data_IF_859120292633
#
_entry.id   IF_859120292633
#
_cell.length_a   1.000
_cell.length_b   1.000
_cell.length_c   1.000
_cell.angle_alpha   90.00
_cell.angle_beta   90.00
_cell.angle_gamma   90.00
#
_symmetry.space_group_name_H-M   'P 1'
#
loop_
_entity.id
_entity.type
_entity.pdbx_description
1 polymer ?
#
# COMPACT_ATOMS: atom_id res chain seq x y z
N UNK A 1 -29.86 1.09 56.79
CA UNK A 1 -29.57 1.58 55.78
C UNK A 1 -28.15 1.08 55.32
N UNK A 2 -27.95 -0.13 54.70
CA UNK A 2 -26.96 -0.21 54.21
C UNK A 2 -26.51 0.05 52.72
N UNK A 3 -25.29 1.04 52.84
CA UNK A 3 -24.45 1.72 51.69
C UNK A 3 -24.34 0.73 50.53
N UNK A 4 -24.76 0.48 49.39
CA UNK A 4 -24.20 -0.06 48.45
C UNK A 4 -22.61 0.16 48.18
N UNK A 5 -22.09 -0.70 47.58
CA UNK A 5 -20.82 -0.32 46.77
C UNK A 5 -20.82 0.06 45.74
N UNK A 6 -19.89 1.84 45.75
CA UNK A 6 -19.57 2.09 44.67
C UNK A 6 -19.11 1.43 43.41
N UNK A 7 -19.45 0.78 42.05
CA UNK A 7 -18.64 0.30 41.39
C UNK A 7 -17.54 1.41 40.55
N UNK A 8 -16.49 0.85 41.03
CA UNK A 8 -14.90 1.37 40.86
C UNK A 8 -14.78 0.88 39.27
N UNK A 9 -15.62 2.11 37.77
CA UNK A 9 -15.44 1.87 36.69
C UNK A 9 -13.62 1.64 35.97
N UNK A 10 -13.60 0.33 36.10
CA UNK A 10 -11.85 0.02 35.14
C UNK A 10 -11.99 1.01 34.17
N UNK A 11 -10.86 1.99 34.59
CA UNK A 11 -10.18 2.57 33.60
C UNK A 11 -9.38 1.92 32.18
N UNK A 12 -10.34 2.18 31.13
CA UNK A 12 -9.97 1.69 30.27
C UNK A 12 -8.73 2.13 29.38
N UNK A 13 -7.96 0.82 29.25
CA UNK A 13 -6.55 0.60 29.31
C UNK A 13 -6.24 1.91 27.98
N UNK A 14 -5.18 2.83 27.93
CA UNK A 14 -4.95 3.54 26.80
C UNK A 14 -4.85 2.99 25.40
N UNK A 15 -5.28 3.67 24.59
CA UNK A 15 -5.10 2.98 23.05
C UNK A 15 -3.92 2.90 22.86
N UNK A 16 -2.86 2.36 22.06
CA UNK A 16 -1.36 1.67 22.40
C UNK A 16 -1.26 2.71 21.35
N UNK A 17 -1.84 3.24 19.87
CA UNK A 17 -1.16 3.64 18.85
C UNK A 17 -0.99 5.04 18.91
N UNK A 18 -2.52 5.84 20.29
CA UNK A 18 -2.15 6.83 20.87
C UNK A 18 -1.13 6.99 21.71
N UNK A 19 -0.93 6.36 22.77
CA UNK A 19 0.05 5.97 23.64
C UNK A 19 1.61 6.49 23.16
N UNK A 20 2.04 5.63 21.70
CA UNK A 20 2.87 5.63 20.99
C UNK A 20 3.08 6.67 20.69
N UNK A 21 2.32 7.53 19.53
CA UNK A 21 2.51 8.44 19.42
C UNK A 21 2.68 9.94 20.44
N UNK A 22 1.87 10.03 21.34
CA UNK A 22 2.38 10.82 22.31
C UNK A 22 3.91 10.86 22.85
N UNK A 23 4.41 9.24 23.26
CA UNK A 23 5.45 9.30 23.34
C UNK A 23 6.78 9.40 22.70
N UNK A 24 6.43 9.37 20.99
CA UNK A 24 7.05 9.57 19.99
C UNK A 24 7.48 11.30 20.32
N UNK A 25 6.30 12.15 20.24
CA UNK A 25 6.15 13.58 20.25
C UNK A 25 7.25 13.95 21.42
N UNK A 26 6.70 13.60 22.50
CA UNK A 26 7.55 13.80 24.10
C UNK A 26 9.18 13.67 23.54
N UNK A 27 9.48 12.48 22.86
CA UNK A 27 10.68 11.50 23.43
C UNK A 27 11.90 11.75 22.52
N UNK A 28 11.19 12.58 21.13
CA UNK A 28 11.65 12.31 19.65
C UNK A 28 11.06 13.31 18.74
N UNK A 29 10.64 14.78 19.37
CA UNK A 29 10.10 15.87 18.69
C UNK A 29 10.56 16.06 17.70
N UNK A 30 10.01 16.22 16.83
CA UNK A 30 9.82 16.73 15.18
C UNK A 30 10.46 15.47 14.36
N UNK A 31 10.36 13.94 14.65
CA UNK A 31 11.01 12.98 14.07
C UNK A 31 10.32 12.50 12.66
N UNK A 32 8.98 13.12 13.16
CA UNK A 32 8.04 12.31 11.40
C UNK A 32 8.12 13.51 11.10
N UNK A 33 8.55 14.80 11.10
CA UNK A 33 8.83 15.96 10.13
C UNK A 33 9.81 15.81 10.11
N UNK A 34 11.10 15.67 9.94
CA UNK A 34 12.15 15.93 10.04
C UNK A 34 12.61 14.53 8.81
N UNK A 35 11.57 13.16 8.85
CA UNK A 35 12.15 11.78 8.46
C UNK A 35 11.39 12.45 6.75
N UNK A 36 9.86 13.07 7.03
CA UNK A 36 9.26 13.56 5.63
C UNK A 36 10.05 14.39 4.94
N UNK A 37 10.51 15.67 5.18
CA UNK A 37 11.75 16.98 4.72
C UNK A 37 12.63 16.25 4.31
N UNK A 38 13.24 15.39 5.64
CA UNK A 38 14.82 14.89 4.96
C UNK A 38 14.31 13.69 3.73
N UNK A 39 13.40 13.41 3.29
CA UNK A 39 13.02 12.19 1.99
C UNK A 39 12.79 12.99 1.19
N UNK A 40 11.56 14.20 1.29
CA UNK A 40 11.31 15.27 0.24
C UNK A 40 12.60 16.02 -0.05
N UNK A 41 13.68 16.19 0.46
CA UNK A 41 15.18 17.10 -0.08
C UNK A 41 15.31 16.09 -1.20
N UNK A 42 15.65 14.44 -0.87
CA UNK A 42 16.07 14.13 -1.23
C UNK A 42 15.36 13.15 -2.91
N UNK A 43 13.74 13.30 -2.70
CA UNK A 43 13.84 12.76 -3.70
C UNK A 43 12.64 13.05 -4.16
N UNK A 44 11.94 14.46 -3.87
CA UNK A 44 11.14 15.19 -4.15
C UNK A 44 9.57 15.60 -3.79
N UNK A 45 8.83 16.29 -4.03
CA UNK A 45 7.30 16.62 -3.64
C UNK A 45 6.84 15.82 -4.77
N UNK A 46 5.93 14.85 -4.69
CA UNK A 46 5.06 13.49 -5.24
C UNK A 46 3.56 14.55 -5.04
N UNK A 47 2.75 15.20 -5.94
CA UNK A 47 1.30 15.24 -6.06
C UNK A 47 0.26 13.88 -6.65
N UNK A 48 -0.61 13.35 -5.75
CA UNK A 48 -1.19 12.29 -6.19
C UNK A 48 -1.79 12.97 -7.97
N UNK A 49 -1.67 11.71 -8.84
CA UNK A 49 -2.43 11.19 -10.01
C UNK A 49 -2.60 10.21 -10.01
N UNK A 50 -4.00 9.73 -10.80
CA UNK A 50 -4.54 8.45 -10.82
C UNK A 50 -3.48 8.13 -11.83
N UNK A 51 -3.83 6.85 -11.73
CA UNK A 51 -2.43 5.91 -12.81
C UNK A 51 -3.25 4.87 -13.26
N UNK A 52 -4.08 4.57 -13.00
CA UNK A 52 -5.02 3.15 -13.55
C UNK A 52 -6.31 3.12 -12.97
N UNK A 53 -7.69 2.62 -13.52
CA UNK A 53 -9.06 2.37 -13.02
C UNK A 53 -8.39 1.51 -12.18
N UNK A 54 -9.74 1.54 -11.40
CA UNK A 54 -9.62 0.81 -9.73
C UNK A 54 -9.38 -0.67 -10.20
N UNK A 55 -10.12 -1.30 -11.05
CA UNK A 55 -10.06 -2.67 -10.89
C UNK A 55 -8.57 -3.00 -11.45
N UNK A 56 -8.13 -1.97 -12.79
CA UNK A 56 -6.66 -2.76 -13.28
C UNK A 56 -5.76 -2.60 -11.85
N UNK A 57 -5.80 -1.12 -11.11
CA UNK A 57 -4.91 -1.18 -10.46
C UNK A 57 -5.10 -2.29 -9.39
N UNK A 58 -6.43 -2.60 -8.68
CA UNK A 58 -6.08 -4.01 -7.83
C UNK A 58 -5.48 -5.13 -8.72
N UNK A 59 -5.68 -5.65 -9.52
CA UNK A 59 -5.26 -6.71 -10.38
C UNK A 59 -3.77 -6.73 -10.80
N UNK A 60 -3.29 -5.59 -10.95
CA UNK A 60 -2.22 -4.95 -10.97
C UNK A 60 -1.09 -5.28 -9.60
N UNK A 61 -1.58 -4.86 -8.50
CA UNK A 61 -1.66 -4.95 -7.06
C UNK A 61 -1.14 -6.25 -6.33
N UNK A 62 -1.96 -6.84 -7.49
CA UNK A 62 -2.38 -8.76 -6.85
C UNK A 62 -1.14 -9.26 -7.50
N UNK A 63 -0.93 -8.93 -9.35
CA UNK A 63 0.30 -9.49 -9.62
C UNK A 63 1.60 -9.03 -9.22
N UNK A 64 1.81 -8.02 -8.16
CA UNK A 64 2.86 -7.62 -7.52
C UNK A 64 3.54 -8.71 -6.67
N UNK A 65 2.34 -8.61 -5.95
CA UNK A 65 2.50 -9.95 -4.68
C UNK A 65 3.79 -10.99 -4.93
N UNK A 66 4.76 -10.87 -4.10
CA UNK A 66 6.11 -12.16 -4.12
C UNK A 66 6.39 -11.87 -5.37
N UNK A 67 6.65 -11.11 -6.23
CA UNK A 67 6.87 -10.36 -7.40
C UNK A 67 8.00 -9.41 -7.90
N UNK A 68 8.16 -9.18 -8.64
CA UNK A 68 9.09 -7.87 -8.75
C UNK A 68 7.73 -6.89 -9.67
N UNK A 69 8.12 -5.42 -9.72
CA UNK A 69 6.67 -5.15 -10.67
C UNK A 69 7.10 -5.15 -11.55
N UNK A 70 8.56 -4.76 -12.89
CA UNK A 70 8.75 -5.23 -14.12
C UNK A 70 7.83 -6.60 -14.67
N UNK A 71 7.87 -7.91 -13.42
CA UNK A 71 7.34 -9.13 -13.81
C UNK A 71 6.03 -8.91 -14.04
N UNK A 72 4.77 -8.22 -12.79
CA UNK A 72 3.83 -7.62 -13.25
C UNK A 72 3.27 -7.06 -14.05
N UNK A 73 4.12 -6.30 -14.81
CA UNK A 73 3.77 -5.24 -16.19
C UNK A 73 3.36 -5.94 -16.87
N UNK A 74 4.60 -6.88 -17.08
CA UNK A 74 4.53 -7.83 -18.68
C UNK A 74 3.24 -8.74 -18.40
N UNK A 75 3.10 -9.24 -16.98
CA UNK A 75 1.77 -10.15 -16.54
C UNK A 75 0.48 -9.43 -17.20
N UNK A 76 0.37 -8.04 -16.34
CA UNK A 76 -0.51 -7.31 -17.07
C UNK A 76 -0.71 -6.79 -18.51
N UNK A 77 0.43 -6.58 -19.05
CA UNK A 77 0.17 -6.65 -20.42
C UNK A 77 -0.22 -7.86 -21.42
N UNK A 78 -0.15 -8.83 -21.14
CA UNK A 78 -0.19 -10.05 -21.27
C UNK A 78 -1.32 -10.35 -21.36
N UNK A 79 -2.38 -9.70 -20.25
CA UNK A 79 -3.67 -10.07 -20.06
C UNK A 79 -4.27 -8.98 -20.82
N UNK A 80 -3.90 -7.21 -21.07
CA UNK A 80 -4.50 -6.26 -22.03
C UNK A 80 -4.23 -7.15 -23.56
N UNK A 81 -3.35 -8.13 -24.04
CA UNK A 81 -3.10 -8.38 -25.87
C UNK A 81 -3.86 -9.22 -25.30
N UNK A 82 -4.40 -10.59 -24.49
CA UNK A 82 -5.17 -11.11 -24.57
C UNK A 82 -6.42 -11.54 -24.81
N UNK A 83 -7.33 -10.06 -23.85
CA UNK A 83 -8.31 -9.79 -23.64
C UNK A 83 -8.66 -8.67 -23.74
N UNK A 84 -8.57 -8.15 -24.86
CA UNK A 84 -8.61 -6.44 -25.01
C UNK A 84 -9.87 -6.41 -25.03
N UNK A 85 -10.41 -4.85 -24.08
CA UNK A 85 -11.78 -4.75 -24.31
C UNK A 85 -12.13 -3.77 -25.42
N UNK A 86 -13.09 -3.22 -25.54
CA UNK A 86 -13.56 -1.87 -26.45
C UNK A 86 -13.45 -0.63 -25.51
N UNK A 87 -12.96 -0.56 -24.31
CA UNK A 87 -12.80 0.51 -23.41
C UNK A 87 -11.80 1.24 -24.04
N UNK A 88 -11.86 2.89 -23.59
CA UNK A 88 -11.24 3.78 -24.18
C UNK A 88 -9.74 3.47 -23.15
N UNK A 89 -8.63 3.94 -24.25
CA UNK A 89 -7.27 3.57 -23.56
C UNK A 89 -7.25 4.93 -22.57
N UNK A 90 -6.24 4.20 -21.99
CA UNK A 90 -6.13 4.90 -20.54
C UNK A 90 -4.57 5.65 -20.45
N UNK A 91 -4.17 6.65 -20.32
CA UNK A 91 -2.73 6.46 -19.83
C UNK A 91 -1.92 6.23 -18.77
N UNK A 92 -0.95 5.47 -18.88
CA UNK A 92 -0.29 4.98 -17.75
C UNK A 92 0.50 6.13 -17.28
N UNK A 93 0.55 5.91 -15.98
CA UNK A 93 1.44 7.14 -14.72
C UNK A 93 2.63 6.91 -14.20
N UNK A 94 3.75 6.09 -14.72
CA UNK A 94 4.86 5.43 -14.01
C UNK A 94 4.71 6.36 -12.45
N UNK A 95 4.17 5.18 -11.11
CA UNK A 95 4.57 4.99 -10.16
C UNK A 95 5.91 5.87 -9.99
N UNK A 96 6.31 6.82 -8.88
CA UNK A 96 7.17 7.12 -8.57
C UNK A 96 8.03 6.37 -7.79
N UNK A 97 9.30 6.29 -8.04
CA UNK A 97 10.34 5.29 -7.42
C UNK A 97 10.15 3.44 -7.49
N UNK A 98 8.92 3.13 -8.52
CA UNK A 98 8.90 1.96 -8.98
C UNK A 98 10.01 1.75 -10.44
N UNK A 99 10.59 0.66 -10.33
CA UNK A 99 12.08 0.44 -10.94
C UNK A 99 11.58 0.00 -12.46
N UNK A 100 10.60 0.02 -12.87
CA UNK A 100 10.22 -0.21 -14.69
C UNK A 100 10.20 0.46 -15.32
N UNK A 101 10.11 0.13 -16.71
CA UNK A 101 9.67 1.37 -17.52
C UNK A 101 8.23 1.64 -17.70
N UNK A 102 7.06 0.59 -16.69
CA UNK A 102 5.62 1.22 -16.61
C UNK A 102 5.46 0.46 -17.76
N UNK A 103 3.89 0.62 -17.17
CA UNK A 103 3.04 -0.22 -18.31
C UNK A 103 3.18 0.90 -19.81
N UNK A 104 2.73 0.19 -20.98
CA UNK A 104 2.10 1.23 -21.97
C UNK A 104 0.58 2.00 -21.39
N UNK A 105 0.32 2.89 -22.19
CA UNK A 105 -1.09 3.22 -22.53
C UNK A 105 -1.55 2.39 -23.28
N UNK A 106 -2.84 2.11 -22.79
CA UNK A 106 -3.99 1.11 -23.52
C UNK A 106 -5.47 1.29 -23.18
N UNK A 107 -6.17 0.38 -23.21
CA UNK A 107 -7.39 -0.27 -22.41
C UNK A 107 -7.23 -1.00 -21.28
N UNK A 108 -8.12 -1.12 -20.41
CA UNK A 108 -7.90 -2.38 -19.43
C UNK A 108 -8.47 -3.85 -20.30
N UNK A 109 -8.03 -4.67 -19.76
CA UNK A 109 -8.58 -6.29 -20.48
C UNK A 109 -9.84 -6.26 -19.72
N UNK A 110 -10.58 -6.90 -21.06
CA UNK A 110 -11.72 -7.18 -20.90
C UNK A 110 -12.30 -8.36 -19.18
N UNK A 111 -12.41 -7.49 -18.12
CA UNK A 111 -12.65 -8.20 -17.05
C UNK A 111 -13.91 -9.46 -17.08
N UNK A 112 -14.64 -9.69 -17.61
CA UNK A 112 -15.41 -10.37 -18.27
C UNK A 112 -14.65 -11.99 -18.64
N UNK A 113 -13.97 -11.26 -19.90
CA UNK A 113 -13.35 -12.31 -20.70
C UNK A 113 -12.04 -13.11 -19.66
N UNK A 114 -11.13 -11.99 -18.41
CA UNK A 114 -10.58 -12.46 -17.79
C UNK A 114 -11.11 -14.24 -16.94
N UNK A 115 -12.47 -13.07 -16.00
CA UNK A 115 -12.96 -14.39 -15.17
C UNK A 115 -13.55 -15.09 -15.82
N UNK A 116 -13.74 -15.48 -16.91
CA UNK A 116 -14.71 -16.82 -17.27
C UNK A 116 -13.17 -17.77 -18.15
N UNK A 117 -12.15 -16.90 -18.10
CA UNK A 117 -10.79 -17.75 -19.05
C UNK A 117 -10.61 -19.46 -18.60
N UNK A 118 -10.66 -20.47 -19.16
CA UNK A 118 -10.21 -21.55 -18.64
C UNK A 118 -8.93 -21.05 -17.99
N UNK A 119 -8.84 -21.84 -16.60
CA UNK A 119 -8.07 -21.40 -16.00
C UNK A 119 -6.18 -21.39 -16.05
N UNK A 120 -6.39 -22.64 -16.78
CA UNK A 120 -4.79 -22.93 -17.48
C UNK A 120 -4.03 -21.75 -18.50
N UNK A 121 -5.56 -21.46 -19.31
CA UNK A 121 -5.01 -20.29 -20.21
C UNK A 121 -4.45 -19.37 -19.13
N UNK A 122 -5.56 -18.61 -18.43
CA UNK A 122 -4.99 -17.57 -17.56
C UNK A 122 -3.71 -17.73 -16.51
N UNK A 123 -3.41 -19.00 -16.39
CA UNK A 123 -2.03 -19.02 -15.75
C UNK A 123 -1.15 -18.91 -16.82
N UNK A 124 -1.18 -19.61 -17.81
CA UNK A 124 -0.13 -19.10 -19.44
C UNK A 124 0.26 -17.83 -19.42
N UNK A 125 -1.19 -17.14 -19.36
CA UNK A 125 -0.93 -15.54 -19.87
C UNK A 125 -0.39 -14.70 -18.61
N UNK A 126 -0.35 -15.08 -17.22
CA UNK A 126 0.15 -14.52 -16.21
C UNK A 126 1.47 -15.21 -15.78
N UNK A 127 1.94 -15.57 -16.37
CA UNK A 127 3.39 -16.15 -16.00
C UNK A 127 4.26 -15.69 -15.86
N UNK A 128 4.52 -14.52 -16.59
CA UNK A 128 5.65 -13.73 -16.59
C UNK A 128 5.31 -12.92 -14.99
N UNK A 129 4.41 -12.82 -14.70
CA UNK A 129 4.42 -12.22 -13.15
C UNK A 129 4.61 -13.09 -12.15
N UNK A 130 4.89 -14.27 -12.64
CA UNK A 130 5.72 -15.39 -11.09
C UNK A 130 4.61 -15.62 -10.22
N UNK A 131 4.45 -16.98 -9.52
CA UNK A 131 3.52 -17.69 -9.19
C UNK A 131 2.07 -17.54 -9.73
N UNK A 132 1.93 -18.10 -10.77
CA UNK A 132 0.73 -17.75 -11.91
C UNK A 132 -0.21 -19.27 -11.04
N UNK A 133 0.14 -20.13 -10.91
CA UNK A 133 -0.90 -21.08 -10.56
C UNK A 133 -1.90 -20.76 -9.29
N UNK A 134 -0.66 -19.86 -8.47
CA UNK A 134 -1.14 -19.71 -6.87
C UNK A 134 -2.22 -17.92 -7.41
N UNK A 135 -1.87 -17.05 -8.22
CA UNK A 135 -2.43 -15.85 -8.42
C UNK A 135 -3.28 -15.61 -9.42
N UNK A 136 -3.63 -16.69 -10.65
CA UNK A 136 -4.76 -16.58 -11.65
C UNK A 136 -6.01 -16.96 -11.03
N UNK A 137 -6.05 -18.44 -10.08
CA UNK A 137 -7.24 -18.61 -9.40
C UNK A 137 -7.83 -16.93 -8.70
N UNK A 138 -6.75 -16.97 -7.75
CA UNK A 138 -7.09 -15.28 -7.35
C UNK A 138 -7.83 -14.40 -7.64
N UNK A 139 -7.16 -14.08 -9.33
CA UNK A 139 -7.55 -13.15 -9.92
C UNK A 139 -9.31 -13.17 -10.26
N UNK A 140 -9.51 -14.36 -10.99
CA UNK A 140 -10.96 -15.20 -10.98
C UNK A 140 -11.44 -14.75 -9.72
N UNK A 141 -10.88 -15.48 -8.25
CA UNK A 141 -12.47 -15.57 -7.39
C UNK A 141 -12.22 -13.62 -7.28
N UNK A 142 -11.48 -12.77 -7.01
CA UNK A 142 -11.52 -11.14 -6.76
C UNK A 142 -12.46 -10.75 -7.66
N UNK A 143 -12.39 -11.08 -9.16
CA UNK A 143 -13.21 -10.41 -10.10
C UNK A 143 -14.63 -10.64 -9.92
N UNK A 144 -14.96 -12.11 -9.43
CA UNK A 144 -16.27 -12.60 -9.29
C UNK A 144 -16.75 -12.15 -8.12
N UNK A 145 -15.90 -11.71 -6.73
CA UNK A 145 -16.33 -11.08 -5.64
C UNK A 145 -16.93 -9.79 -5.97
N UNK A 146 -16.47 -9.33 -6.78
CA UNK A 146 -16.49 -7.83 -7.41
C UNK A 146 -17.97 -7.81 -8.21
N UNK A 147 -17.95 -8.99 -9.42
CA UNK A 147 -19.33 -8.90 -9.92
C UNK A 147 -20.28 -9.15 -9.17
N UNK A 148 -20.44 -10.27 -8.31
CA UNK A 148 -21.43 -10.38 -7.33
C UNK A 148 -21.98 -9.71 -6.37
N UNK A 149 -21.32 -8.39 -6.02
CA UNK A 149 -21.43 -7.30 -4.71
C UNK A 149 -22.05 -6.68 -5.64
N UNK A 150 -21.70 -5.96 -7.07
CA UNK A 150 -22.00 -4.88 -8.03
C UNK A 150 -22.52 -4.81 -9.35
N UNK A 151 -22.89 -6.01 -9.51
CA UNK A 151 -23.41 -6.34 -11.14
C UNK A 151 -22.32 -6.87 -12.23
N UNK A 152 -20.83 -5.85 -11.84
CA UNK A 152 -19.90 -5.30 -12.97
C UNK A 152 -18.72 -5.53 -11.89
N UNK A 153 -17.75 -5.32 -12.63
CA UNK A 153 -16.29 -5.34 -12.14
C UNK A 153 -15.89 -4.19 -11.82
N UNK A 154 -16.64 -3.31 -11.94
CA UNK A 154 -16.16 -1.44 -11.64
C UNK A 154 -16.06 -1.39 -10.07
N UNK A 155 -14.91 -0.82 -9.67
CA UNK A 155 -14.81 -0.30 -8.14
C UNK A 155 -14.90 0.86 -8.03
N UNK A 156 -15.11 1.59 -9.11
CA UNK A 156 -15.30 2.99 -8.91
C UNK A 156 -16.46 3.55 -7.61
N UNK A 157 -17.18 2.75 -7.21
CA UNK A 157 -18.39 3.23 -6.28
C UNK A 157 -17.23 3.52 -4.86
N UNK A 158 -16.20 2.92 -4.92
CA UNK A 158 -15.02 3.54 -3.44
C UNK A 158 -14.82 4.94 -3.22
N UNK A 159 -14.98 5.43 -4.65
CA UNK A 159 -14.97 6.68 -4.16
C UNK A 159 -16.01 7.46 -3.17
N UNK A 160 -17.44 6.69 -3.00
CA UNK A 160 -18.39 7.24 -2.52
C UNK A 160 -17.57 6.99 -1.01
N UNK A 161 -16.83 6.42 -0.90
CA UNK A 161 -17.25 5.58 0.87
C UNK A 161 -15.89 6.58 1.70
N UNK A 162 -16.00 6.70 2.75
CA UNK A 162 -14.86 7.13 4.18
C UNK A 162 -13.90 6.12 3.05
N UNK A 163 -12.32 6.20 4.03
CA UNK A 163 -11.34 5.61 3.19
C UNK A 163 -11.03 4.01 4.07
N UNK A 164 -11.82 4.30 5.81
CA UNK A 164 -11.89 2.76 6.39
C UNK A 164 -12.33 2.24 6.08
N UNK A 165 -13.76 2.51 5.20
CA UNK A 165 -15.38 1.97 4.85
C UNK A 165 -14.85 0.91 3.75
N UNK A 166 -13.79 2.01 2.90
CA UNK A 166 -13.71 1.24 1.49
C UNK A 166 -12.09 -0.04 1.85
N UNK A 167 -11.57 0.47 2.74
CA UNK A 167 -10.68 -0.28 3.07
C UNK A 167 -11.15 -1.55 3.78
N UNK A 168 -12.07 -1.32 4.80
CA UNK A 168 -12.68 -2.87 5.12
C UNK A 168 -13.67 -3.76 4.31
N UNK A 169 -14.34 -2.91 3.25
CA UNK A 169 -14.54 -3.34 2.24
C UNK A 169 -14.06 -4.35 1.27
N UNK A 170 -12.69 -3.98 0.98
CA UNK A 170 -11.53 -4.56 0.01
C UNK A 170 -11.39 -5.77 0.92
N UNK A 171 -10.97 -5.27 2.17
CA UNK A 171 -10.46 -6.41 3.04
C UNK A 171 -11.40 -7.40 3.45
N UNK A 172 -12.51 -7.02 2.94
CA UNK A 172 -13.36 -8.44 3.05
C UNK A 172 -13.26 -9.48 2.07
N UNK A 173 -12.34 -9.30 0.64
CA UNK A 173 -12.09 -10.29 -0.37
C UNK A 173 -11.35 -10.99 -0.08
N UNK A 174 -11.09 -12.11 0.14
CA UNK A 174 -10.45 -13.12 0.00
C UNK A 174 -8.53 -13.24 -0.42
N UNK A 175 -7.48 -13.11 0.07
CA UNK A 175 -6.27 -12.20 -0.43
C UNK A 175 -6.39 -10.88 -0.32
N UNK A 176 -6.97 -10.19 0.11
CA UNK A 176 -6.87 -8.84 -0.08
C UNK A 176 -6.78 -8.10 1.48
N UNK A 177 -5.50 -8.29 1.46
CA UNK A 177 -5.27 -7.81 3.22
C UNK A 177 -5.08 -6.00 3.17
N UNK A 178 -4.72 -5.21 3.89
CA UNK A 178 -5.02 -4.25 4.39
C UNK A 178 -3.51 -3.12 3.34
N UNK A 179 -2.67 -3.80 2.96
CA UNK A 179 -1.05 -3.29 2.35
C UNK A 179 -2.14 -3.33 0.79
N UNK A 180 -2.62 -4.08 0.27
CA UNK A 180 -3.34 -3.85 -0.95
C UNK A 180 -4.35 -3.32 -1.50
N UNK A 181 -5.48 -3.20 -0.15
CA UNK A 181 -6.23 -2.14 -0.39
C UNK A 181 -6.00 -0.64 -0.02
N UNK A 182 -4.90 -0.77 0.88
CA UNK A 182 -4.39 1.25 0.78
C UNK A 182 -3.45 1.25 -0.07
N UNK A 183 -3.00 0.21 -1.40
CA UNK A 183 -2.59 0.82 -2.17
C UNK A 183 -3.32 1.13 -3.50
N UNK A 184 -4.73 0.39 -3.51
CA UNK A 184 -5.29 0.40 -4.45
C UNK A 184 -6.27 1.94 -4.08
N UNK A 185 -6.32 2.37 -2.79
CA UNK A 185 -7.32 3.34 -2.51
C UNK A 185 -6.61 4.82 -2.49
N UNK A 186 -4.91 4.57 -2.30
CA UNK A 186 -4.78 5.62 -2.51
C UNK A 186 -4.45 5.82 -3.84
N UNK A 187 -3.84 4.83 -4.54
CA UNK A 187 -3.13 5.25 -5.90
C UNK A 187 -4.30 5.22 -7.15
N UNK A 188 -5.94 4.83 -6.67
CA UNK A 188 -6.70 5.34 -7.63
C UNK A 188 -7.80 6.23 -7.03
N UNK A 189 -7.65 6.63 -5.97
CA UNK A 189 -8.58 7.20 -5.80
C UNK A 189 -8.34 8.70 -4.32
N UNK A 190 -6.53 8.75 -4.93
CA UNK A 190 -5.85 9.15 -3.57
C UNK A 190 -6.59 9.65 -1.72
N UNK A 191 -7.11 8.27 -1.67
CA UNK A 191 -7.13 8.38 -0.49
C UNK A 191 -6.16 8.50 1.07
N UNK A 192 -5.96 9.05 1.83
CA UNK A 192 -5.32 9.38 2.87
C UNK A 192 -5.01 7.75 3.65
N UNK A 193 -4.71 7.34 2.50
CA UNK A 193 -4.20 5.86 3.53
C UNK A 193 -2.68 5.43 3.10
N UNK A 194 -2.03 4.72 4.16
CA UNK A 194 -0.62 4.69 4.08
C UNK A 194 -0.36 3.16 4.20
N UNK A 195 0.12 2.59 2.53
CA UNK A 195 0.52 1.12 2.68
C UNK A 195 1.57 0.82 2.94
N UNK A 196 1.66 0.19 3.59
CA UNK A 196 2.83 -0.34 4.67
C UNK A 196 3.18 -1.60 3.65
N UNK A 197 4.04 -1.71 2.95
CA UNK A 197 5.23 -2.73 2.47
C UNK A 197 6.47 -2.75 3.46
N UNK A 198 7.31 -4.19 2.51
CA UNK A 198 8.42 -4.43 3.57
C UNK A 198 9.27 -3.44 3.55
N UNK A 199 9.54 -2.68 2.37
CA UNK A 199 10.23 -1.86 1.92
C UNK A 199 9.90 -0.24 3.38
N UNK A 200 8.74 0.34 3.54
CA UNK A 200 8.10 0.93 4.55
C UNK A 200 8.24 0.78 5.73
N UNK A 201 8.04 -0.66 5.90
CA UNK A 201 8.14 -0.73 7.09
C UNK A 201 9.81 -1.42 7.93
N UNK A 202 10.35 -1.82 6.81
CA UNK A 202 12.23 -1.79 7.94
C UNK A 202 12.56 -0.41 7.89
N UNK A 203 12.09 0.46 6.73
CA UNK A 203 12.51 2.42 7.18
C UNK A 203 11.91 2.41 8.35
N UNK A 204 10.52 2.11 8.27
CA UNK A 204 9.63 2.71 9.87
C UNK A 204 10.40 2.16 11.20
N UNK A 205 10.86 0.81 11.30
CA UNK A 205 11.31 0.47 12.00
C UNK A 205 13.07 0.98 12.21
N UNK A 206 13.34 1.14 11.54
CA UNK A 206 15.45 1.35 11.58
C UNK A 206 14.94 2.86 11.91
N UNK A 207 14.05 4.06 11.84
CA UNK A 207 14.21 4.80 11.87
C UNK A 207 13.65 5.33 13.30
N UNK A 208 12.76 4.28 13.83
CA UNK A 208 12.03 4.19 14.89
C UNK A 208 10.95 5.29 15.04
N UNK A 209 9.94 5.57 13.96
CA UNK A 209 8.53 5.94 13.62
C UNK A 209 7.69 4.84 14.41
N UNK A 210 7.72 3.99 13.90
CA UNK A 210 6.52 2.49 14.42
C UNK A 210 7.31 1.67 15.70
N UNK A 211 6.31 1.44 16.77
CA UNK A 211 7.02 0.37 17.98
C UNK A 211 8.08 -0.62 17.24
N UNK A 212 9.14 -1.05 17.89
CA UNK A 212 10.12 -2.58 17.73
C UNK A 212 9.06 -3.60 17.14
N UNK A 213 8.31 -3.36 17.82
CA UNK A 213 7.62 -4.57 17.72
C UNK A 213 6.05 -5.16 16.84
N UNK A 214 5.90 -3.83 16.25
CA UNK A 214 4.74 -3.56 15.58
C UNK A 214 4.78 -4.07 14.20
N UNK A 215 3.87 -5.00 13.76
CA UNK A 215 3.91 -5.76 12.69
C UNK A 215 3.60 -5.03 11.31
N UNK A 216 4.25 -4.53 10.21
CA UNK A 216 3.42 -4.18 9.18
C UNK A 216 2.01 -3.79 8.88
N UNK A 217 1.05 -4.72 9.43
CA UNK A 217 -0.72 -5.08 9.38
C UNK A 217 -0.98 -3.81 10.23
N UNK A 218 -0.44 -3.50 11.66
CA UNK A 218 -0.38 -3.06 12.71
C UNK A 218 0.07 -0.94 12.12
N UNK A 219 1.31 -1.23 11.23
CA UNK A 219 2.11 0.36 10.80
C UNK A 219 1.40 1.08 10.25
N UNK A 220 0.07 0.36 9.54
CA UNK A 220 -0.84 1.07 8.82
C UNK A 220 -1.38 2.17 9.55
N UNK A 221 -1.96 1.57 10.88
CA UNK A 221 -2.79 2.48 11.77
C UNK A 221 -1.60 3.36 12.51
N UNK A 222 -0.38 2.98 12.95
CA UNK A 222 -0.01 3.90 13.07
C UNK A 222 0.51 5.70 12.71
N UNK A 223 0.68 5.27 11.16
CA UNK A 223 0.78 6.34 10.42
C UNK A 223 -0.77 6.65 10.15
N UNK A 224 -1.58 6.47 10.15
CA UNK A 224 -3.27 7.21 10.56
C UNK A 224 -2.92 8.01 11.35
N UNK A 225 -2.12 7.85 12.53
CA UNK A 225 -2.63 9.11 13.89
C UNK A 225 -1.21 9.43 13.66
N UNK A 226 0.00 9.70 13.11
CA UNK A 226 0.78 10.43 13.06
C UNK A 226 1.03 11.10 12.01
N UNK A 227 -0.02 10.85 10.47
CA UNK A 227 0.60 11.87 9.45
C UNK A 227 -0.97 12.38 8.99
N UNK A 228 -0.44 13.68 8.40
CA UNK A 228 -1.91 14.43 8.37
C UNK A 228 -2.27 14.28 6.88
N UNK A 229 -3.81 13.87 6.29
CA UNK A 229 -4.47 13.26 5.19
C UNK A 229 -3.44 13.42 3.81
N UNK A 230 -2.75 14.79 3.87
CA UNK A 230 -2.37 15.06 2.50
C UNK A 230 -0.82 15.11 2.66
N UNK A 231 -0.51 14.48 3.57
CA UNK A 231 1.26 13.65 3.60
C UNK A 231 1.17 12.32 3.60
N UNK A 232 -0.20 11.34 2.75
CA UNK A 232 0.27 10.10 2.84
C UNK A 232 0.49 9.40 1.39
N UNK A 233 0.07 10.26 0.54
CA UNK A 233 0.61 9.64 -0.98
C UNK A 233 2.10 9.92 -0.86
N UNK A 234 2.44 11.12 -0.74
CA UNK A 234 4.21 11.24 -0.41
C UNK A 234 5.25 10.63 0.36
N UNK A 235 4.49 10.49 1.65
CA UNK A 235 5.03 9.70 2.65
C UNK A 235 5.25 8.08 1.80
N UNK A 236 4.70 7.51 1.38
CA UNK A 236 4.20 6.64 1.15
C UNK A 236 5.25 6.26 0.11
N UNK A 237 5.13 6.91 -1.11
CA UNK A 237 6.36 6.84 -1.90
C UNK A 237 7.84 7.59 -1.62
N UNK A 238 7.74 8.02 -0.75
CA UNK A 238 9.62 7.97 -0.84
C UNK A 238 10.23 7.71 0.56
N UNK A 239 9.05 6.86 1.66
CA UNK A 239 9.52 5.58 2.18
C UNK A 239 9.35 4.21 1.64
N UNK A 240 8.82 3.97 0.22
CA UNK A 240 9.12 2.91 -0.62
C UNK A 240 10.80 3.16 -1.58
N UNK A 241 10.49 3.87 -1.91
CA UNK A 241 12.15 4.81 -2.64
C UNK A 241 13.09 4.50 -1.88
N UNK A 242 12.76 5.44 -0.50
CA UNK A 242 14.39 4.85 0.24
C UNK A 242 14.66 3.42 0.52
N UNK A 243 13.23 2.90 0.77
CA UNK A 243 13.75 1.34 0.68
C UNK A 243 14.59 0.52 0.06
N UNK A 244 13.82 0.80 -1.13
CA UNK A 244 14.61 0.39 -2.43
C UNK A 244 16.36 0.71 -3.12
N UNK A 245 16.23 2.29 -2.38
CA UNK A 245 17.72 2.62 -3.54
C UNK A 245 18.27 3.08 -2.30
N UNK A 246 18.09 3.10 -0.86
CA UNK A 246 19.77 3.38 0.23
C UNK A 246 19.00 2.44 0.63
N UNK A 247 18.28 2.47 2.02
CA UNK A 247 17.57 1.57 3.30
C UNK A 247 17.59 0.07 3.05
N UNK A 248 18.84 -0.59 1.91
CA UNK A 248 18.76 -1.78 1.59
C UNK A 248 18.37 -3.14 2.88
N UNK A 249 17.96 -3.84 2.48
CA UNK A 249 17.79 -5.19 3.58
C UNK A 249 19.02 -5.24 4.20
N UNK A 250 19.91 -5.43 3.67
CA UNK A 250 21.37 -5.99 3.64
C UNK A 250 22.40 -4.66 2.99
N UNK A 251 23.45 -4.82 3.69
CA UNK A 251 24.19 -3.58 3.48
C UNK A 251 23.99 -1.93 3.23
N UNK A 252 22.68 -1.32 3.71
CA UNK A 252 22.29 -0.30 3.54
C UNK A 252 23.32 1.07 3.47
N UNK A 253 22.78 2.24 2.63
CA UNK A 253 24.02 2.81 2.43
C UNK A 253 23.90 4.07 3.40
N UNK A 254 24.34 3.98 4.66
CA UNK A 254 24.32 5.27 5.81
C UNK A 254 24.71 6.22 5.36
N UNK A 255 26.22 6.11 4.24
CA UNK A 255 27.22 7.36 3.99
C UNK A 255 25.91 8.76 3.12
N UNK A 256 25.04 8.31 2.37
CA UNK A 256 24.37 8.97 1.77
C UNK A 256 23.26 9.20 2.25
N UNK A 257 22.71 8.11 3.29
CA UNK A 257 20.99 8.16 3.65
C UNK A 257 21.03 9.63 4.08
N UNK A 258 19.64 10.09 3.77
CA UNK A 258 19.27 11.61 4.58
C UNK A 258 18.59 11.93 5.92
N UNK A 259 18.11 10.69 6.12
CA UNK A 259 17.66 9.97 7.34
C UNK A 259 18.93 9.45 8.51
N UNK A 260 20.41 9.41 8.40
CA UNK A 260 21.50 9.21 8.92
C UNK A 260 21.00 9.46 10.87
N UNK A 261 21.49 11.23 10.66
CA UNK A 261 21.14 11.59 12.45
C UNK A 261 19.76 11.36 13.11
N UNK A 262 18.75 10.93 12.19
CA UNK A 262 17.94 10.54 13.30
C UNK A 262 17.08 8.75 13.19
N UNK A 263 18.50 8.20 12.68
CA UNK A 263 18.37 6.87 12.03
C UNK A 263 18.62 5.69 13.83
N UNK A 264 17.73 5.43 14.15
CA UNK A 264 17.99 4.48 15.48
C UNK A 264 18.48 3.09 15.10
N UNK A 265 18.83 2.98 13.80
CA UNK A 265 19.53 1.62 13.03
C UNK A 265 21.36 2.06 13.03
N UNK A 266 21.80 3.13 12.67
CA UNK A 266 22.84 4.12 12.97
C UNK A 266 23.29 3.97 14.44
N UNK A 267 22.41 4.92 15.03
CA UNK A 267 22.98 5.28 16.67
C UNK A 267 21.59 4.95 17.24
N UNK A 268 21.44 4.30 18.07
CA UNK A 268 20.63 3.69 19.02
C UNK A 268 19.92 4.77 19.78
N UNK A 269 20.52 5.76 20.43
CA UNK A 269 20.43 6.67 20.91
C UNK A 269 20.06 8.19 19.89
N UNK A 270 20.22 8.24 18.95
CA UNK A 270 19.73 9.23 17.70
C UNK A 270 18.71 9.79 18.18
N UNK A 271 18.24 11.06 18.53
CA UNK A 271 17.25 12.47 18.55
C UNK A 271 15.93 11.57 17.85
#
# INVERSE_FOLDING_TARGET
MKRSPATRKKRRAPDPIKAWVKRLERTRPNLVRDTLDGLAARYGHHAWERRLDPTSELILTILTQNSADTNAEKAFEALRATYPSDRPAERHIPGPGWGGEGLSDGAPPDWNAVEAAPIQELVDVIRPGGLANQKAPRLQATLRTIREARGDHSLEFLADMSPLEARAWLTAIDGIGKKTASVLLAFSFGMPLMAVDRHVERVSHRVGLIPPKATADEAHDYYLAMLAPNEMYEAHVNLIRHGRVICHARNPEHEICPLRARCRFVDPKAP
#
